data_IF_118939438814
#
_entry.id   IF_118939438814
#
_cell.length_a   1.000
_cell.length_b   1.000
_cell.length_c   1.000
_cell.angle_alpha   90.00
_cell.angle_beta   90.00
_cell.angle_gamma   90.00
#
_symmetry.space_group_name_H-M   'P 1'
#
loop_
_entity.id
_entity.type
_entity.pdbx_description
1 polymer ?
#
# COMPACT_ATOMS: atom_id res chain seq x y z
N UNK A 1 -22.01 -2.52 23.89
CA UNK A 1 -20.32 -2.37 23.09
C UNK A 1 -20.88 -2.20 21.99
N UNK A 2 -20.21 -1.11 21.44
CA UNK A 2 -21.05 -0.86 20.01
C UNK A 2 -20.13 -2.01 19.03
N UNK A 3 -20.30 -2.52 17.95
CA UNK A 3 -20.03 -3.51 16.71
C UNK A 3 -18.64 -3.09 16.54
N UNK A 4 -17.31 -4.32 16.69
CA UNK A 4 -16.54 -3.98 16.20
C UNK A 4 -15.98 -3.64 15.05
N UNK A 5 -15.48 -2.70 14.60
CA UNK A 5 -15.32 -2.53 12.87
C UNK A 5 -14.55 -3.51 12.56
N UNK A 6 -14.23 -4.07 11.50
CA UNK A 6 -14.21 -5.32 10.74
C UNK A 6 -12.31 -5.40 11.25
N UNK A 7 -11.75 -6.14 11.31
CA UNK A 7 -10.53 -7.08 12.01
C UNK A 7 -9.61 -6.29 10.40
N UNK A 8 -8.21 -5.99 11.16
CA UNK A 8 -7.59 -5.33 10.03
C UNK A 8 -6.99 -6.35 9.17
N UNK A 9 -6.99 -6.49 7.57
CA UNK A 9 -6.35 -7.52 6.75
C UNK A 9 -5.34 -6.28 5.90
N UNK A 10 -4.83 -7.57 5.19
CA UNK A 10 -4.01 -6.54 4.08
C UNK A 10 -4.59 -6.07 2.87
N UNK A 11 -4.95 -5.38 2.14
CA UNK A 11 -4.77 -4.61 1.27
C UNK A 11 -4.03 -4.02 0.34
N UNK A 12 -4.41 -4.30 -0.89
CA UNK A 12 -3.44 -4.23 -2.28
C UNK A 12 -4.22 -3.34 -2.91
N UNK A 13 -3.40 -2.04 -2.94
CA UNK A 13 -3.88 -0.51 -3.70
C UNK A 13 -2.63 -0.45 -5.02
N UNK A 14 -3.26 -0.83 -6.27
CA UNK A 14 -2.38 -1.09 -7.13
C UNK A 14 -2.68 -0.11 -8.02
N UNK A 15 -1.79 0.49 -8.36
CA UNK A 15 -1.75 1.85 -9.42
C UNK A 15 -0.64 1.43 -10.26
N UNK A 16 -1.62 0.87 -11.37
CA UNK A 16 -1.87 0.39 -13.04
C UNK A 16 -0.95 1.52 -13.90
N UNK A 17 -0.42 0.92 -14.76
CA UNK A 17 -0.18 1.98 -15.96
C UNK A 17 1.46 3.04 -15.63
N UNK A 18 1.98 2.35 -15.01
CA UNK A 18 3.36 3.10 -14.84
C UNK A 18 4.53 2.46 -16.20
N UNK A 19 4.95 3.40 -16.78
CA UNK A 19 5.85 3.62 -18.14
C UNK A 19 6.63 2.62 -17.50
N UNK A 20 7.64 2.42 -16.61
CA UNK A 20 9.11 1.64 -16.11
C UNK A 20 8.74 1.76 -14.75
N UNK A 21 9.87 1.27 -14.02
CA UNK A 21 10.02 0.81 -12.98
C UNK A 21 10.71 2.20 -12.09
N UNK A 22 11.43 3.01 -12.82
CA UNK A 22 11.68 4.56 -12.19
C UNK A 22 10.59 5.56 -11.86
N UNK A 23 9.69 5.33 -12.69
CA UNK A 23 8.08 5.84 -12.72
C UNK A 23 7.53 5.32 -11.49
N UNK A 24 7.36 3.88 -11.43
CA UNK A 24 6.45 3.42 -10.60
C UNK A 24 7.17 3.49 -8.75
N UNK A 25 8.70 3.65 -9.10
CA UNK A 25 9.01 4.12 -8.09
C UNK A 25 9.10 6.03 -7.54
N UNK A 26 9.06 6.75 -8.63
CA UNK A 26 8.51 7.97 -7.98
C UNK A 26 7.15 8.19 -7.43
N UNK A 27 6.56 7.03 -7.27
CA UNK A 27 4.88 7.27 -6.64
C UNK A 27 5.29 6.85 -5.18
N UNK A 28 6.21 6.40 -4.56
CA UNK A 28 6.37 5.89 -3.64
C UNK A 28 6.55 6.89 -2.65
N UNK A 29 7.28 8.38 -2.70
CA UNK A 29 7.73 8.95 -1.72
C UNK A 29 6.73 9.97 -1.48
N UNK A 30 5.19 10.10 -2.40
CA UNK A 30 4.39 11.27 -2.49
C UNK A 30 3.31 9.97 -1.70
N UNK A 31 2.67 9.23 -1.99
CA UNK A 31 2.27 8.04 -1.04
C UNK A 31 2.73 7.83 0.33
N UNK A 32 4.37 7.63 0.76
CA UNK A 32 4.40 7.87 2.23
C UNK A 32 4.15 8.85 2.64
N UNK A 33 4.43 10.44 2.19
CA UNK A 33 3.42 11.62 2.40
C UNK A 33 2.08 11.53 2.58
N UNK A 34 1.54 10.82 2.07
CA UNK A 34 0.17 10.51 2.27
C UNK A 34 -0.63 10.05 3.13
N UNK A 35 0.24 8.80 3.66
CA UNK A 35 -0.29 7.84 4.31
C UNK A 35 0.72 8.45 5.87
N UNK A 36 1.17 9.37 6.00
CA UNK A 36 2.22 9.64 7.31
C UNK A 36 2.39 11.01 6.56
N UNK A 37 1.83 11.89 6.99
CA UNK A 37 1.54 13.19 6.88
C UNK A 37 2.28 14.40 7.19
N UNK A 38 2.65 13.57 9.06
CA UNK A 38 3.76 14.05 10.12
C UNK A 38 4.32 12.77 10.46
N UNK A 39 6.11 13.10 9.98
CA UNK A 39 6.99 12.10 10.22
C UNK A 39 7.11 11.95 11.41
N UNK A 40 6.95 13.19 11.67
CA UNK A 40 7.08 13.36 13.56
C UNK A 40 6.64 12.71 14.82
N UNK A 41 5.05 12.33 14.18
CA UNK A 41 4.17 11.46 15.25
C UNK A 41 4.74 10.27 15.97
N UNK A 42 4.39 10.12 17.02
CA UNK A 42 4.85 8.92 17.87
C UNK A 42 4.57 7.83 16.93
N UNK A 43 5.49 7.02 16.96
CA UNK A 43 4.88 5.95 16.22
C UNK A 43 4.27 4.75 17.02
N UNK A 44 3.42 3.92 17.21
CA UNK A 44 3.41 3.28 15.29
C UNK A 44 2.65 4.29 14.42
N UNK A 45 2.96 4.06 13.12
CA UNK A 45 2.42 4.77 12.17
C UNK A 45 1.09 3.94 12.11
N UNK A 46 -0.06 5.00 11.91
CA UNK A 46 -1.66 4.84 12.02
C UNK A 46 -2.19 3.84 11.01
N UNK A 47 -1.41 3.58 10.03
CA UNK A 47 -1.43 2.53 9.08
C UNK A 47 -0.03 1.92 8.84
N UNK A 48 0.39 0.55 9.19
CA UNK A 48 1.25 0.44 8.31
C UNK A 48 1.19 -0.19 6.92
N UNK A 49 2.29 0.46 6.19
CA UNK A 49 2.60 -0.05 4.53
C UNK A 49 4.00 -0.86 4.19
N UNK A 50 3.78 -1.52 3.24
CA UNK A 50 4.86 -1.48 2.47
C UNK A 50 4.82 -1.80 0.75
N UNK A 51 5.93 -1.29 0.19
CA UNK A 51 5.61 -1.17 -1.48
C UNK A 51 6.02 -2.37 -2.07
N UNK A 52 5.52 -3.02 -3.35
CA UNK A 52 5.77 -4.10 -3.98
C UNK A 52 5.85 -3.36 -5.74
N UNK A 53 6.57 -3.92 -6.50
CA UNK A 53 6.68 -3.89 -7.91
C UNK A 53 6.48 -5.18 -8.61
N UNK A 54 4.75 -4.99 -9.92
CA UNK A 54 4.65 -5.76 -10.49
C UNK A 54 4.58 -6.29 -11.69
N UNK A 55 4.91 -6.34 -12.88
CA UNK A 55 5.34 -6.73 -14.17
C UNK A 55 3.10 -7.33 -14.37
N UNK A 56 2.38 -5.77 -15.56
CA UNK A 56 1.72 -6.17 -15.92
C UNK A 56 1.73 -6.91 -17.28
N UNK A 57 1.33 -7.51 -17.85
CA UNK A 57 0.68 -7.47 -19.35
C UNK A 57 -0.31 -6.79 -19.79
N UNK A 58 -0.12 -5.68 -20.82
CA UNK A 58 -1.09 -5.03 -21.42
C UNK A 58 -1.21 -5.63 -22.74
N UNK A 59 -0.57 -6.10 -23.34
CA UNK A 59 -0.29 -6.98 -24.55
C UNK A 59 1.00 -8.04 -24.67
N UNK A 60 0.68 -8.67 -25.73
CA UNK A 60 1.32 -9.50 -26.17
C UNK A 60 3.27 -9.11 -26.19
N UNK A 61 3.26 -8.00 -26.75
CA UNK A 61 4.44 -7.30 -26.38
C UNK A 61 5.09 -6.15 -25.49
N UNK A 62 3.50 -5.56 -25.11
CA UNK A 62 3.51 -4.26 -24.06
C UNK A 62 3.37 -4.95 -22.18
N UNK A 63 4.48 -4.40 -21.74
CA UNK A 63 4.38 -4.59 -20.26
C UNK A 63 4.42 -3.55 -19.42
N UNK A 64 3.86 -2.78 -18.90
CA UNK A 64 3.47 -1.43 -18.05
C UNK A 64 3.94 -2.57 -16.45
N UNK A 65 4.79 -1.66 -16.01
CA UNK A 65 4.62 -1.74 -14.45
C UNK A 65 3.55 -1.32 -13.17
N UNK A 66 3.45 -2.09 -12.27
CA UNK A 66 2.24 -1.91 -11.37
C UNK A 66 2.86 -1.41 -9.98
N UNK A 67 2.77 -0.61 -9.22
CA UNK A 67 3.15 -0.05 -7.87
C UNK A 67 2.26 -0.50 -6.73
N UNK A 68 2.31 -1.49 -6.43
CA UNK A 68 1.72 -2.38 -5.41
C UNK A 68 1.94 -1.58 -4.12
N UNK A 69 0.91 -1.07 -3.54
CA UNK A 69 1.01 -0.71 -2.00
C UNK A 69 0.13 -1.42 -0.89
N UNK A 70 0.66 -1.97 -0.15
CA UNK A 70 0.29 -3.26 0.68
C UNK A 70 -0.33 -2.44 2.12
N UNK A 71 -1.58 -2.62 2.42
CA UNK A 71 -1.70 -1.60 3.60
C UNK A 71 -2.18 -2.57 4.88
N UNK A 72 -1.73 -2.61 5.68
CA UNK A 72 -2.55 -3.55 6.99
C UNK A 72 -3.57 -2.70 7.62
N UNK A 73 -4.73 -2.64 7.30
CA UNK A 73 -5.85 -1.50 7.26
C UNK A 73 -7.43 -2.64 7.88
N UNK A 74 -8.54 -1.40 8.15
CA UNK A 74 -9.72 -2.38 8.29
C UNK A 74 -9.90 -2.11 6.70
N UNK A 75 -11.12 -2.39 6.01
CA UNK A 75 -11.62 -2.39 4.99
C UNK A 75 -11.91 -0.69 4.22
N UNK A 76 -12.53 0.26 5.06
CA UNK A 76 -12.69 1.57 5.44
C UNK A 76 -11.58 1.99 5.00
N UNK A 77 -11.01 2.03 6.17
CA UNK A 77 -9.45 2.62 6.08
C UNK A 77 -8.74 2.67 5.01
N UNK A 78 -8.56 1.25 3.97
CA UNK A 78 -7.98 0.79 2.94
C UNK A 78 -8.25 1.48 1.47
N UNK A 79 -9.84 1.91 1.97
CA UNK A 79 -10.86 2.24 0.71
C UNK A 79 -9.98 4.12 0.78
N UNK A 80 -10.36 4.68 1.78
CA UNK A 80 -9.87 5.94 2.41
C UNK A 80 -8.11 6.41 1.77
N UNK A 81 -7.84 5.38 2.14
CA UNK A 81 -6.10 5.17 1.15
C UNK A 81 -6.59 5.18 0.06
N UNK A 82 -7.15 4.65 -0.60
CA UNK A 82 -6.88 4.22 -2.22
C UNK A 82 -7.57 5.28 -3.00
N UNK A 83 -8.45 5.80 -2.01
CA UNK A 83 -8.83 7.40 -2.78
C UNK A 83 -7.70 8.64 -3.02
N UNK A 84 -7.10 8.92 -1.74
CA UNK A 84 -6.47 9.44 -1.76
C UNK A 84 -4.98 9.22 -2.85
N UNK A 85 -4.22 8.26 -2.93
CA UNK A 85 -3.77 7.46 -4.01
C UNK A 85 -4.29 7.98 -5.39
N UNK A 86 -5.25 7.66 -5.47
CA UNK A 86 -6.28 8.17 -6.82
C UNK A 86 -5.86 9.70 -6.99
N UNK A 87 -6.67 10.11 -6.16
CA UNK A 87 -5.93 11.80 -6.17
C UNK A 87 -4.87 12.24 -6.59
N UNK A 88 -3.75 11.42 -5.82
CA UNK A 88 -2.33 11.96 -6.05
C UNK A 88 -1.75 11.08 -7.21
N UNK A 89 -2.43 10.16 -8.15
CA UNK A 89 -1.93 9.78 -9.44
C UNK A 89 -2.44 10.23 -10.49
N UNK A 90 -3.58 10.98 -10.61
CA UNK A 90 -4.84 11.53 -11.18
C UNK A 90 -5.68 10.60 -11.97
N UNK A 91 -6.40 11.05 -12.77
CA UNK A 91 -7.62 10.09 -13.86
C UNK A 91 -6.88 9.36 -14.75
N UNK A 92 -5.50 9.83 -14.91
CA UNK A 92 -5.26 9.04 -15.64
C UNK A 92 -4.07 7.28 -15.53
N UNK A 93 -4.33 7.12 -14.37
CA UNK A 93 -4.27 5.65 -13.98
C UNK A 93 -4.98 5.04 -13.24
N UNK A 94 -5.41 4.06 -13.78
CA UNK A 94 -6.08 2.74 -12.72
C UNK A 94 -5.65 2.92 -11.60
N UNK A 95 -6.63 2.99 -10.76
CA UNK A 95 -6.04 2.16 -8.99
C UNK A 95 -6.94 1.62 -8.49
N UNK A 96 -6.61 -0.01 -8.59
CA UNK A 96 -7.67 -0.65 -8.19
C UNK A 96 -6.99 -1.16 -6.72
N UNK A 97 -8.13 -1.65 -6.01
CA UNK A 97 -8.04 -1.65 -4.37
C UNK A 97 -8.39 -3.56 -4.59
N UNK A 98 -7.84 -4.85 -3.84
CA UNK A 98 -7.79 -6.02 -3.77
C UNK A 98 -7.40 -6.17 -2.15
N UNK A 99 -8.71 -7.35 -1.61
CA UNK A 99 -7.59 -7.79 -0.76
C UNK A 99 -6.31 -8.54 -1.07
N UNK A 100 -5.65 -8.81 -0.26
CA UNK A 100 -4.12 -9.22 -0.21
C UNK A 100 -4.21 -10.23 0.51
N UNK A 101 -3.70 -11.03 0.44
CA UNK A 101 -3.23 -12.66 0.81
C UNK A 101 -2.38 -12.48 2.07
N UNK A 102 -2.12 -12.72 3.40
CA UNK A 102 -1.17 -12.12 4.59
C UNK A 102 0.06 -13.17 4.25
N UNK A 103 -0.23 -14.27 3.43
CA UNK A 103 0.97 -15.07 3.08
C UNK A 103 1.62 -14.71 1.72
N UNK A 104 1.09 -14.01 0.66
CA UNK A 104 2.08 -13.12 -0.26
C UNK A 104 3.02 -12.43 0.14
N UNK A 105 2.65 -11.48 1.07
CA UNK A 105 4.02 -10.67 1.91
C UNK A 105 4.15 -10.87 3.31
N UNK A 106 5.16 -12.78 3.94
CA UNK A 106 5.23 -13.08 4.66
C UNK A 106 6.57 -11.63 5.19
N UNK A 107 7.15 -11.46 4.25
CA UNK A 107 8.39 -10.78 4.83
C UNK A 107 8.13 -9.68 5.35
N UNK A 108 7.08 -8.84 4.68
CA UNK A 108 6.27 -7.33 5.58
C UNK A 108 5.95 -7.83 6.73
N UNK A 109 4.70 -8.27 6.99
CA UNK A 109 4.52 -9.16 8.06
C UNK A 109 5.55 -9.23 9.07
N UNK A 110 6.44 -10.33 8.66
CA UNK A 110 7.57 -10.77 9.46
C UNK A 110 8.38 -9.21 10.47
N UNK A 111 8.70 -8.10 8.93
CA UNK A 111 9.30 -7.05 9.25
C UNK A 111 8.08 -6.27 10.57
N UNK A 112 7.23 -6.27 9.95
CA UNK A 112 6.37 -5.79 11.28
C UNK A 112 6.22 -5.99 12.45
N UNK A 113 6.29 -7.55 12.73
CA UNK A 113 6.99 -8.33 13.93
C UNK A 113 8.02 -8.11 14.19
N UNK A 114 9.11 -7.82 13.47
CA UNK A 114 10.57 -7.36 14.28
C UNK A 114 9.97 -6.07 14.82
N UNK A 115 9.93 -4.78 14.17
CA UNK A 115 9.61 -3.65 14.19
C UNK A 115 8.70 -3.23 15.99
N UNK A 116 7.42 -4.69 15.83
CA UNK A 116 6.94 -4.30 16.63
C UNK A 116 7.42 -5.36 18.24
N UNK A 117 8.39 -6.05 17.85
CA UNK A 117 8.85 -6.53 19.05
C UNK A 117 10.33 -6.09 19.63
N UNK A 118 10.77 -5.31 18.86
CA UNK A 118 12.25 -4.42 19.64
C UNK A 118 12.06 -3.66 20.49
N UNK A 119 9.92 -3.57 20.48
CA UNK A 119 9.82 -2.51 21.92
C UNK A 119 9.45 -3.56 23.13
N UNK A 120 10.18 -4.55 23.17
CA UNK A 120 10.16 -5.30 24.75
C UNK A 120 11.92 -5.55 24.28
N UNK A 121 12.35 -5.24 24.86
CA UNK A 121 13.99 -5.44 25.43
C UNK A 121 14.46 -4.46 26.44
#
# INVERSE_FOLDING_TARGET
MPPTGAEPRVHEIRIQDCTDTEEALGLQEPVERLLCPDPDHEPPCEVPWSFSLAEQADGPRDTSMVLILGVYASPHRAMQVAEKVRALVGEGRPVLVREGDAEDFEELVEQYRIERGLRRS
#
